data_IF_290938935448
#
_entry.id   IF_290938935448
#
_cell.length_a   1.000
_cell.length_b   1.000
_cell.length_c   1.000
_cell.angle_alpha   90.00
_cell.angle_beta   90.00
_cell.angle_gamma   90.00
#
_symmetry.space_group_name_H-M   'P 1'
#
loop_
_entity.id
_entity.type
_entity.pdbx_description
1 polymer ?
#
# COMPACT_ATOMS: atom_id res chain seq x y z
N UNK A 1 -25.20 1.41 -2.71
CA UNK A 1 -24.00 2.32 -3.09
C UNK A 1 -23.28 2.83 -3.10
N UNK A 2 -22.08 2.94 -4.29
CA UNK A 2 -20.97 3.06 -4.18
C UNK A 2 -20.41 4.34 -3.03
N UNK A 3 -19.56 3.79 -2.71
CA UNK A 3 -18.25 4.65 -1.89
C UNK A 3 -17.53 5.23 -2.58
N UNK A 4 -17.86 6.50 -3.20
CA UNK A 4 -16.70 7.47 -3.70
C UNK A 4 -15.41 7.51 -2.96
N UNK A 5 -14.82 6.99 -2.23
CA UNK A 5 -14.16 7.50 -1.17
C UNK A 5 -13.32 5.62 -1.02
N UNK A 6 -12.64 5.57 -2.10
CA UNK A 6 -11.88 3.69 -2.36
C UNK A 6 -10.79 4.44 -0.99
N UNK A 7 -10.52 3.47 -0.03
CA UNK A 7 -9.13 3.38 0.85
C UNK A 7 -8.72 2.98 0.16
N UNK A 8 -7.17 3.90 -0.10
CA UNK A 8 -5.68 3.40 -0.41
C UNK A 8 -4.94 2.85 0.71
N UNK A 9 -3.79 1.92 0.24
CA UNK A 9 -3.09 1.74 1.56
C UNK A 9 -1.87 3.26 1.49
N UNK A 10 -1.69 3.56 2.73
CA UNK A 10 -0.73 4.43 2.40
C UNK A 10 0.81 4.49 3.05
N UNK A 11 1.05 3.23 2.76
CA UNK A 11 2.11 2.63 2.88
C UNK A 11 2.78 1.94 1.20
N UNK A 12 1.85 1.13 0.42
CA UNK A 12 1.69 0.63 -1.01
C UNK A 12 1.05 1.16 -2.44
N UNK A 13 0.15 2.26 -1.91
CA UNK A 13 -0.92 2.42 -2.69
C UNK A 13 -2.32 1.97 -3.23
N UNK A 14 -2.31 0.20 -2.93
CA UNK A 14 -3.21 -0.58 -2.63
C UNK A 14 -4.65 -0.67 -2.50
N UNK A 15 -5.81 -0.39 -3.57
CA UNK A 15 -6.39 0.14 -2.79
C UNK A 15 -7.30 -1.27 -2.37
N UNK A 16 -7.59 -0.80 -1.06
CA UNK A 16 -8.47 -1.42 0.08
C UNK A 16 -9.77 -1.88 -0.23
N UNK A 17 -10.55 -2.53 -0.92
CA UNK A 17 -11.75 -3.11 -1.05
C UNK A 17 -12.92 -4.11 -0.30
N UNK A 18 -12.09 -4.43 0.20
CA UNK A 18 -12.64 -5.44 0.53
C UNK A 18 -12.08 -5.51 2.47
N UNK A 19 -13.18 -6.25 3.65
CA UNK A 19 -12.11 -5.75 4.60
C UNK A 19 -11.03 -6.46 4.93
N UNK A 20 -10.67 -7.66 4.40
CA UNK A 20 -9.66 -8.86 4.39
C UNK A 20 -8.26 -8.14 3.81
N UNK A 21 -8.26 -7.10 2.77
CA UNK A 21 -6.92 -6.74 2.92
C UNK A 21 -6.74 -5.29 3.60
N UNK A 22 -7.41 -4.90 4.63
CA UNK A 22 -7.13 -4.06 5.66
C UNK A 22 -6.04 -4.39 6.85
N UNK A 23 -4.79 -3.80 6.88
CA UNK A 23 -4.10 -4.81 7.97
C UNK A 23 -4.82 -4.11 9.54
N UNK A 24 -4.37 -4.35 10.96
CA UNK A 24 -4.63 -4.82 12.25
C UNK A 24 -4.01 -3.87 12.44
N UNK A 25 -5.12 -3.57 14.05
CA UNK A 25 -3.76 -2.51 14.92
C UNK A 25 -3.68 -3.19 16.41
N UNK A 26 -3.09 -2.57 16.78
CA UNK A 26 -2.90 -3.66 17.91
C UNK A 26 -3.83 -4.39 18.81
N UNK A 27 -4.92 -3.70 19.18
CA UNK A 27 -6.03 -3.74 19.55
C UNK A 27 -6.96 -5.43 18.46
N UNK A 28 -6.30 -5.71 17.44
CA UNK A 28 -7.17 -6.14 16.38
C UNK A 28 -7.98 -5.89 15.59
N UNK A 29 -8.34 -4.34 16.00
CA UNK A 29 -9.31 -3.42 15.12
C UNK A 29 -8.52 -3.54 13.52
N UNK A 30 -9.39 -3.33 12.63
CA UNK A 30 -9.42 -2.65 11.60
C UNK A 30 -8.18 -1.71 11.19
N UNK A 31 -6.86 -1.44 10.46
CA UNK A 31 -6.54 -0.42 10.16
C UNK A 31 -6.87 -0.23 8.82
N UNK A 32 -7.37 1.34 9.07
CA UNK A 32 -8.00 1.88 7.69
C UNK A 32 -7.38 2.74 6.34
N UNK A 33 -5.41 2.77 7.23
CA UNK A 33 -4.51 3.63 6.94
C UNK A 33 -3.77 2.50 6.18
N UNK A 34 -3.71 1.37 6.35
CA UNK A 34 -2.62 0.36 5.66
C UNK A 34 -3.43 -1.05 5.08
N UNK A 35 -2.64 -1.75 4.63
CA UNK A 35 -3.32 -2.76 4.04
C UNK A 35 -2.69 -4.13 4.52
N UNK A 36 -3.45 -5.46 4.81
CA UNK A 36 -3.11 -6.12 5.38
C UNK A 36 -1.44 -7.00 5.27
N UNK A 37 -1.03 -6.55 4.35
CA UNK A 37 0.83 -6.84 4.10
C UNK A 37 1.47 -5.82 3.95
N UNK A 38 1.14 -4.29 4.24
CA UNK A 38 2.12 -3.41 5.24
C UNK A 38 2.11 -3.62 6.34
N UNK A 39 0.91 -3.98 7.34
CA UNK A 39 0.56 -3.44 8.68
C UNK A 39 -0.34 -4.58 9.11
N UNK A 40 0.56 -5.12 10.10
CA UNK A 40 -0.46 -5.85 10.99
C UNK A 40 -0.26 -6.14 12.19
N UNK A 41 -0.63 -5.89 13.74
CA UNK A 41 -0.83 -5.72 14.85
C UNK A 41 -0.37 -4.68 15.41
N UNK A 42 -0.73 -3.90 15.04
CA UNK A 42 -0.02 -2.42 15.31
C UNK A 42 1.01 -2.00 14.78
N UNK A 43 1.72 -2.51 13.79
CA UNK A 43 3.28 -2.73 13.05
C UNK A 43 3.63 -2.94 11.74
N UNK A 44 4.55 -2.28 11.45
CA UNK A 44 4.58 -2.36 9.99
C UNK A 44 5.11 -4.30 10.13
N UNK A 45 4.79 -4.90 8.80
CA UNK A 45 5.20 -6.30 8.13
C UNK A 45 6.91 -5.80 7.96
N UNK A 46 7.11 -4.93 7.42
CA UNK A 46 8.49 -4.69 7.32
C UNK A 46 9.06 -3.19 7.45
N UNK A 47 9.58 -2.94 8.60
CA UNK A 47 9.57 -1.96 9.09
C UNK A 47 10.97 -0.97 8.18
N UNK A 48 11.73 -1.60 8.17
CA UNK A 48 13.39 -1.17 7.73
C UNK A 48 13.18 -1.26 6.25
N UNK A 49 12.18 -1.33 5.70
CA UNK A 49 12.05 -1.11 3.90
C UNK A 49 11.91 0.00 3.47
N UNK A 50 12.64 0.39 2.33
CA UNK A 50 12.96 1.71 2.12
C UNK A 50 11.72 2.08 1.22
N UNK A 51 11.41 3.62 0.86
CA UNK A 51 10.68 3.58 -0.49
C UNK A 51 11.21 3.12 -1.63
N UNK A 52 12.34 3.10 -2.12
CA UNK A 52 12.86 2.35 -3.17
C UNK A 52 12.62 0.57 -2.88
N UNK A 53 12.57 -0.01 -1.62
CA UNK A 53 12.06 -1.27 -2.00
C UNK A 53 10.77 -1.74 -1.98
N UNK A 54 10.10 -0.41 -1.60
CA UNK A 54 8.14 -0.86 -1.43
C UNK A 54 7.86 -0.81 -3.53
N UNK A 55 8.83 0.64 -3.66
CA UNK A 55 8.61 0.86 -5.54
C UNK A 55 8.59 -0.78 -6.24
N UNK A 56 10.25 -1.28 -5.85
CA UNK A 56 10.53 -2.58 -6.22
C UNK A 56 8.91 -3.88 -6.52
N UNK A 57 8.79 -3.68 -5.21
CA UNK A 57 7.45 -4.73 -4.67
C UNK A 57 5.87 -4.80 -5.32
N UNK A 58 6.19 -3.28 -5.36
CA UNK A 58 4.89 -2.89 -5.84
C UNK A 58 4.99 -3.14 -7.58
N UNK A 59 5.70 -2.93 -8.28
CA UNK A 59 6.28 -2.61 -9.66
C UNK A 59 5.91 -4.61 -9.83
N UNK A 60 6.94 -5.08 -9.20
CA UNK A 60 6.65 -6.25 -9.39
C UNK A 60 5.24 -7.11 -9.35
N UNK A 61 4.40 -6.81 -8.39
CA UNK A 61 3.47 -7.01 -7.70
C UNK A 61 2.16 -6.65 -9.28
N UNK A 62 2.65 -5.62 -9.71
CA UNK A 62 1.25 -5.20 -10.65
C UNK A 62 2.24 -5.64 -12.04
N UNK A 63 3.32 -6.12 -12.50
CA UNK A 63 3.61 -6.83 -13.46
C UNK A 63 3.21 -8.42 -13.42
N UNK A 64 3.56 -8.84 -11.94
CA UNK A 64 2.91 -10.68 -12.15
C UNK A 64 1.38 -10.03 -12.46
N UNK A 65 0.60 -9.54 -12.39
CA UNK A 65 -1.21 -9.74 -12.22
C UNK A 65 -1.07 -9.06 -13.45
N UNK A 66 -0.61 -8.67 -14.29
CA UNK A 66 -0.79 -7.73 -15.22
C UNK A 66 -1.88 -6.85 -15.30
N UNK A 67 -1.33 -5.89 -14.08
CA UNK A 67 -1.91 -4.78 -13.99
C UNK A 67 -1.76 -3.83 -15.35
N UNK A 68 0.10 -3.65 -14.77
CA UNK A 68 0.49 -2.53 -15.79
C UNK A 68 1.71 -3.19 -16.57
N UNK A 69 2.21 -2.90 -17.24
CA UNK A 69 4.16 -3.01 -18.03
C UNK A 69 4.90 -1.90 -16.48
N UNK A 70 5.99 -2.83 -17.08
CA UNK A 70 7.01 -2.36 -15.56
C UNK A 70 7.06 -1.21 -16.02
N UNK A 71 7.21 -0.78 -16.90
CA UNK A 71 7.83 0.94 -17.01
C UNK A 71 6.42 1.61 -16.45
N UNK A 72 5.18 1.40 -16.86
CA UNK A 72 4.25 2.47 -16.50
C UNK A 72 4.02 2.12 -14.61
N UNK A 73 4.23 0.99 -14.33
CA UNK A 73 4.12 0.79 -12.77
C UNK A 73 5.12 1.50 -11.88
N UNK A 74 6.34 1.74 -12.61
CA UNK A 74 7.39 2.24 -11.58
C UNK A 74 6.93 3.45 -11.78
N UNK A 75 6.83 4.53 -12.94
CA UNK A 75 6.33 5.61 -13.48
C UNK A 75 5.38 5.90 -12.61
N UNK A 76 4.22 5.40 -11.70
CA UNK A 76 3.12 5.25 -11.64
C UNK A 76 3.41 5.38 -9.89
N UNK A 77 4.12 4.46 -9.13
CA UNK A 77 4.84 3.80 -8.11
C UNK A 77 5.79 5.24 -7.38
N UNK A 78 6.51 5.52 -8.24
CA UNK A 78 7.43 6.93 -8.15
C UNK A 78 6.65 7.83 -7.56
N UNK A 79 5.69 8.34 -8.58
CA UNK A 79 4.83 9.41 -8.55
C UNK A 79 3.58 9.75 -6.98
N UNK A 80 3.49 8.21 -6.44
CA UNK A 80 2.11 8.26 -5.74
C UNK A 80 3.24 7.66 -4.54
N UNK A 81 3.96 7.15 -4.36
CA UNK A 81 4.65 6.92 -3.01
C UNK A 81 5.07 7.89 -1.98
N UNK A 82 5.95 8.89 -2.73
CA UNK A 82 6.04 9.99 -1.73
C UNK A 82 5.08 10.75 -1.40
N UNK A 83 3.85 10.68 -1.86
CA UNK A 83 2.62 11.18 -1.60
C UNK A 83 1.87 10.82 -0.13
N UNK A 84 2.09 9.13 0.07
CA UNK A 84 1.45 8.45 0.76
C UNK A 84 2.01 8.82 2.19
N UNK A 85 1.35 8.52 3.62
CA UNK A 85 1.74 8.84 4.48
C UNK A 85 2.49 8.25 5.09
N UNK A 86 3.33 6.92 5.30
CA UNK A 86 4.49 6.36 4.98
C UNK A 86 5.63 6.87 4.83
N UNK A 87 5.71 7.67 3.90
CA UNK A 87 6.45 7.85 3.06
C UNK A 87 6.74 9.34 2.77
N UNK A 88 5.74 10.36 3.38
CA UNK A 88 5.55 11.22 3.01
C UNK A 88 6.50 12.21 4.45
N UNK A 89 7.42 12.88 4.07
CA UNK A 89 8.27 13.76 5.26
C UNK A 89 7.46 15.06 5.61
N UNK A 90 7.34 15.03 7.02
CA UNK A 90 7.01 15.54 7.78
C UNK A 90 7.77 17.39 7.58
#
# INVERSE_FOLDING_TARGET
>A
MDNPHKTFCQSCAMPMETPEMFGTNSDGSRSEEYCTYCFQNGAFTEPDITMQDMTDKCVSFMVQDNILPEAKAREMMTQYLPALKRWKKA
#
